data_IF_911335722254
#
_entry.id   IF_911335722254
#
_cell.length_a   1.000
_cell.length_b   1.000
_cell.length_c   1.000
_cell.angle_alpha   90.00
_cell.angle_beta   90.00
_cell.angle_gamma   90.00
#
_symmetry.space_group_name_H-M   'P 1'
#
loop_
_entity.id
_entity.type
_entity.pdbx_description
1 polymer ?
#
# COMPACT_ATOMS: atom_id res chain seq x y z
N UNK A 1 18.25 -26.93 25.64
CA UNK A 1 17.23 -26.67 26.13
C UNK A 1 16.23 -27.48 26.02
N UNK A 2 15.48 -27.16 27.57
CA UNK A 2 14.57 -28.48 28.09
C UNK A 2 13.20 -28.60 26.62
N UNK A 3 12.73 -29.91 26.78
CA UNK A 3 11.43 -29.60 26.24
C UNK A 3 10.26 -28.85 26.09
N UNK A 4 10.50 -28.56 27.65
CA UNK A 4 9.74 -27.43 28.40
C UNK A 4 9.49 -26.10 27.78
N UNK A 5 11.19 -25.93 27.28
CA UNK A 5 11.20 -24.61 27.15
C UNK A 5 11.14 -24.29 25.16
N UNK A 6 11.13 -25.78 24.29
CA UNK A 6 10.65 -25.80 23.28
C UNK A 6 9.27 -25.80 22.90
N UNK A 7 8.71 -25.62 23.82
CA UNK A 7 6.90 -25.98 23.91
C UNK A 7 6.82 -24.52 24.16
N UNK A 8 7.39 -23.48 25.02
CA UNK A 8 6.59 -22.06 25.41
C UNK A 8 7.52 -21.01 24.00
N UNK A 9 8.49 -21.44 23.24
CA UNK A 9 8.54 -20.97 22.31
C UNK A 9 8.01 -21.40 20.97
N UNK A 10 8.18 -22.19 21.16
CA UNK A 10 6.93 -23.00 19.69
C UNK A 10 5.01 -22.27 19.83
N UNK A 11 4.54 -22.17 20.85
CA UNK A 11 3.30 -21.63 21.26
C UNK A 11 3.69 -20.07 21.17
N UNK A 12 4.66 -19.24 21.18
CA UNK A 12 4.92 -17.92 21.38
C UNK A 12 4.90 -17.54 19.52
N UNK A 13 5.12 -18.31 18.67
CA UNK A 13 5.06 -18.29 17.42
C UNK A 13 4.16 -18.63 16.45
N UNK A 14 3.33 -19.77 17.12
CA UNK A 14 1.98 -19.83 16.49
C UNK A 14 1.36 -18.90 17.05
N UNK A 15 1.46 -18.64 18.38
CA UNK A 15 0.46 -17.44 18.30
C UNK A 15 0.58 -16.27 17.87
N UNK A 16 2.24 -15.31 17.54
CA UNK A 16 2.20 -14.53 16.60
C UNK A 16 1.96 -15.16 15.09
N UNK A 17 1.96 -16.09 14.67
CA UNK A 17 1.40 -16.68 13.70
C UNK A 17 -0.52 -16.74 13.06
N UNK A 18 -0.99 -17.09 14.18
CA UNK A 18 -2.39 -16.76 14.49
C UNK A 18 -2.73 -14.75 14.62
N UNK A 19 -1.89 -14.66 15.30
CA UNK A 19 -2.45 -13.09 14.99
C UNK A 19 -2.37 -12.05 13.93
N UNK A 20 -1.18 -12.20 13.13
CA UNK A 20 -1.19 -11.65 11.48
C UNK A 20 -2.36 -13.04 10.10
N UNK A 21 -2.67 -14.59 10.64
CA UNK A 21 -3.43 -14.82 9.60
C UNK A 21 -4.62 -14.19 9.73
N UNK A 22 -5.07 -14.00 11.23
CA UNK A 22 -6.49 -13.51 11.17
C UNK A 22 -6.54 -11.83 10.19
N UNK A 23 -5.84 -11.62 11.09
CA UNK A 23 -5.57 -10.01 10.50
C UNK A 23 -5.62 -10.06 9.53
N UNK A 24 -4.67 -10.77 8.37
CA UNK A 24 -4.92 -10.48 6.76
C UNK A 24 -6.43 -11.32 6.54
N UNK A 25 -6.53 -12.12 6.93
CA UNK A 25 -7.78 -12.92 6.21
C UNK A 25 -9.11 -11.36 6.74
N UNK A 26 -9.07 -10.93 7.75
CA UNK A 26 -10.00 -10.26 7.89
C UNK A 26 -10.14 -9.07 6.63
N UNK A 27 -8.86 -8.58 6.71
CA UNK A 27 -8.56 -7.54 6.13
C UNK A 27 -8.62 -7.47 4.42
N UNK A 28 -8.40 -9.39 3.91
CA UNK A 28 -8.67 -9.28 2.75
C UNK A 28 -10.19 -9.54 2.42
N UNK A 29 -10.96 -9.81 3.29
CA UNK A 29 -12.13 -10.31 2.89
C UNK A 29 -13.42 -8.81 2.88
N UNK A 30 -12.51 -7.82 4.31
CA UNK A 30 -13.14 -6.88 4.18
C UNK A 30 -12.92 -5.86 3.07
N UNK A 31 -11.54 -5.98 2.31
CA UNK A 31 -11.41 -4.64 1.12
C UNK A 31 -11.74 -5.56 -0.18
N UNK A 32 -11.92 -7.00 -0.04
CA UNK A 32 -12.45 -7.32 -1.48
C UNK A 32 -14.25 -7.16 -1.58
N UNK A 33 -14.60 -7.29 -0.54
CA UNK A 33 -16.16 -6.53 -0.70
C UNK A 33 -16.46 -5.45 -0.58
N UNK A 34 -15.60 -4.61 -0.09
CA UNK A 34 -15.54 -2.87 -0.67
C UNK A 34 -15.15 -2.90 -2.28
N UNK A 35 -14.08 -3.66 -2.51
CA UNK A 35 -13.72 -3.45 -3.86
C UNK A 35 -15.03 -3.52 -5.16
N UNK A 36 -15.57 -4.44 -4.61
CA UNK A 36 -16.75 -4.99 -5.35
C UNK A 36 -17.62 -3.86 -5.44
N UNK A 37 -18.28 -3.15 -4.28
CA UNK A 37 -19.19 -2.60 -4.32
C UNK A 37 -19.04 -1.40 -4.60
N UNK A 38 -17.66 -0.81 -4.49
CA UNK A 38 -16.96 0.61 -4.93
C UNK A 38 -17.88 1.49 -5.72
N UNK A 39 -18.89 2.35 -5.57
CA UNK A 39 -18.70 3.59 -6.64
C UNK A 39 -18.54 4.54 -7.00
N UNK A 40 -18.55 4.88 -8.29
CA UNK A 40 -17.31 6.18 -8.96
C UNK A 40 -18.03 7.21 -8.08
N UNK A 41 -16.95 8.03 -7.58
CA UNK A 41 -17.19 9.13 -7.00
C UNK A 41 -18.06 10.38 -7.38
N UNK A 42 -18.02 10.83 -8.59
CA UNK A 42 -18.76 11.36 -9.35
C UNK A 42 -19.79 11.02 -10.88
N UNK A 43 -20.38 11.75 -11.02
CA UNK A 43 -20.97 11.79 -12.67
C UNK A 43 -19.99 11.91 -13.35
N UNK A 44 -19.78 10.66 -14.39
CA UNK A 44 -18.87 10.69 -15.59
C UNK A 44 -19.02 11.85 -16.27
N UNK A 45 -17.44 12.16 -16.58
CA UNK A 45 -17.62 13.22 -18.06
C UNK A 45 -17.69 12.65 -19.13
N UNK A 46 -17.61 13.29 -20.36
CA UNK A 46 -17.68 12.76 -21.78
C UNK A 46 -15.92 11.86 -21.47
N UNK A 47 -16.22 10.75 -22.44
CA UNK A 47 -15.08 10.02 -22.92
C UNK A 47 -14.38 9.27 -21.43
N UNK A 48 -14.79 9.75 -19.91
CA UNK A 48 -14.30 8.66 -18.71
C UNK A 48 -14.98 7.95 -18.34
N UNK A 49 -16.10 7.39 -19.18
CA UNK A 49 -16.86 5.71 -18.70
C UNK A 49 -16.12 4.91 -19.64
N UNK A 50 -16.00 5.38 -21.12
CA UNK A 50 -15.74 4.38 -21.71
C UNK A 50 -13.72 4.33 -21.47
N UNK A 51 -13.03 5.33 -21.06
CA UNK A 51 -11.75 4.69 -20.84
C UNK A 51 -11.68 3.59 -19.35
N UNK A 52 -12.23 3.58 -18.21
CA UNK A 52 -12.47 3.47 -17.51
C UNK A 52 -13.10 1.82 -17.87
N UNK A 53 -13.89 1.83 -18.60
CA UNK A 53 -14.30 -0.05 -19.31
C UNK A 53 -13.26 -0.28 -19.81
N UNK A 54 -12.23 0.42 -20.80
CA UNK A 54 -10.93 0.15 -21.52
C UNK A 54 -10.21 -0.92 -20.32
N UNK A 55 -9.54 0.23 -19.55
CA UNK A 55 -9.08 0.25 -18.74
C UNK A 55 -9.34 -1.66 -17.67
N UNK A 56 -10.35 -1.32 -17.58
CA UNK A 56 -11.22 -2.79 -16.61
C UNK A 56 -10.86 -4.44 -17.44
N UNK A 57 -11.49 -3.36 -18.70
CA UNK A 57 -11.09 -4.90 -19.68
C UNK A 57 -9.96 -5.54 -19.76
N UNK A 58 -8.90 -4.52 -19.72
CA UNK A 58 -7.63 -4.83 -20.53
C UNK A 58 -6.73 -5.71 -19.35
N UNK A 59 -7.70 -4.99 -17.45
CA UNK A 59 -6.82 -6.24 -16.42
C UNK A 59 -7.48 -7.22 -16.96
N UNK A 60 -8.79 -7.63 -16.53
CA UNK A 60 -9.78 -8.87 -16.54
C UNK A 60 -9.18 -9.77 -18.19
N UNK A 61 -8.66 -9.11 -18.88
CA UNK A 61 -8.15 -9.78 -20.00
C UNK A 61 -6.74 -10.21 -20.07
N UNK A 62 -5.85 -9.45 -18.80
CA UNK A 62 -4.38 -9.66 -19.34
C UNK A 62 -3.47 -9.06 -20.45
N UNK A 63 -4.09 -7.75 -21.05
CA UNK A 63 -3.68 -7.09 -22.05
C UNK A 63 -3.13 -5.53 -21.86
N UNK A 64 -2.18 -5.41 -22.46
CA UNK A 64 -1.39 -4.06 -22.58
C UNK A 64 -2.34 -3.14 -22.98
N UNK A 65 -2.47 -1.78 -21.90
CA UNK A 65 -3.71 -0.87 -22.88
C UNK A 65 -2.57 0.18 -23.29
N UNK A 66 -2.81 0.88 -24.08
CA UNK A 66 -2.19 2.29 -24.39
C UNK A 66 -3.26 3.41 -24.56
N UNK A 67 -2.69 4.19 -23.83
CA UNK A 67 -4.10 5.49 -23.78
C UNK A 67 -3.90 6.63 -23.82
N UNK A 68 -4.09 7.51 -25.07
CA UNK A 68 -4.26 8.94 -25.51
C UNK A 68 -5.75 9.32 -25.27
N UNK A 69 -5.53 10.45 -24.26
CA UNK A 69 -6.54 11.48 -23.66
C UNK A 69 -5.72 12.43 -23.63
N UNK A 70 -7.03 13.84 -23.33
CA UNK A 70 -6.29 15.14 -22.64
C UNK A 70 -6.11 15.33 -22.17
N UNK A 71 -5.83 16.32 -21.72
CA UNK A 71 -5.58 17.07 -20.31
C UNK A 71 -7.25 17.17 -19.91
N UNK A 72 -7.01 16.82 -18.39
CA UNK A 72 -8.55 17.75 -18.09
C UNK A 72 -10.08 16.18 -17.83
N UNK A 73 -9.71 15.42 -18.52
CA UNK A 73 -10.67 14.23 -18.52
C UNK A 73 -10.38 13.53 -17.41
N UNK A 74 -9.98 13.57 -16.29
CA UNK A 74 -9.60 12.96 -14.80
C UNK A 74 -9.21 11.12 -15.22
N UNK A 75 -8.26 11.02 -16.00
CA UNK A 75 -7.24 9.95 -16.33
C UNK A 75 -6.74 9.34 -14.53
N UNK A 76 -6.36 10.02 -14.33
CA UNK A 76 -6.28 8.91 -12.81
C UNK A 76 -7.18 8.17 -11.93
N UNK A 77 -8.26 9.19 -11.98
CA UNK A 77 -9.11 8.33 -11.58
C UNK A 77 -10.01 7.37 -12.39
N UNK A 78 -9.86 7.66 -13.55
CA UNK A 78 -10.73 6.44 -14.66
C UNK A 78 -9.47 5.38 -15.01
N UNK A 79 -8.44 5.27 -14.30
CA UNK A 79 -7.38 4.53 -14.21
C UNK A 79 -7.30 3.58 -13.21
N UNK A 80 -7.05 4.11 -12.10
CA UNK A 80 -7.29 3.59 -10.13
C UNK A 80 -8.49 3.05 -10.29
N UNK A 81 -9.67 3.68 -10.29
CA UNK A 81 -10.71 3.25 -9.96
C UNK A 81 -11.44 1.89 -11.03
N UNK A 82 -11.22 1.71 -12.04
CA UNK A 82 -11.47 0.27 -12.45
C UNK A 82 -10.62 -0.53 -12.42
N UNK A 83 -9.08 -0.59 -11.65
CA UNK A 83 -8.32 -1.11 -11.51
C UNK A 83 -8.99 -1.83 -9.80
N UNK A 84 -8.93 -0.89 -9.64
CA UNK A 84 -9.89 -1.44 -7.81
C UNK A 84 -11.21 -2.09 -8.09
N UNK A 85 -12.02 -1.78 -9.31
CA UNK A 85 -12.49 -2.79 -9.06
C UNK A 85 -12.44 -3.98 -10.24
N UNK A 86 -11.45 -4.51 -10.71
CA UNK A 86 -10.83 -5.34 -11.06
C UNK A 86 -10.02 -6.06 -10.13
N UNK A 87 -9.62 -5.48 -9.02
CA UNK A 87 -8.94 -6.39 -8.25
C UNK A 87 -10.16 -7.43 -7.12
N UNK A 88 -11.22 -6.30 -6.74
CA UNK A 88 -12.38 -6.99 -6.44
C UNK A 88 -13.32 -8.04 -6.71
N UNK A 89 -12.84 -8.05 -7.96
CA UNK A 89 -13.12 -9.25 -8.30
C UNK A 89 -11.72 -10.74 -8.95
N UNK A 90 -10.95 -10.30 -8.25
CA UNK A 90 -9.58 -11.51 -8.25
C UNK A 90 -9.30 -11.26 -9.45
N UNK A 91 -9.00 -10.06 -10.19
CA UNK A 91 -8.31 -10.19 -11.57
C UNK A 91 -6.56 -9.58 -10.97
N UNK A 92 -6.07 -8.72 -9.83
CA UNK A 92 -4.88 -8.91 -9.36
C UNK A 92 -5.44 -8.77 -7.61
N UNK A 93 -3.89 -8.61 -7.16
CA UNK A 93 -3.73 -8.32 -5.88
C UNK A 93 -2.98 -6.92 -5.32
N UNK A 94 -2.29 -6.28 -6.76
CA UNK A 94 -1.65 -5.67 -6.13
C UNK A 94 -1.70 -4.38 -7.31
N UNK A 95 -1.42 -3.29 -6.88
CA UNK A 95 -1.82 -1.62 -8.07
C UNK A 95 -0.64 -0.97 -7.92
N UNK A 96 0.76 -0.62 -8.74
CA UNK A 96 1.60 -0.08 -8.49
C UNK A 96 1.03 1.41 -9.67
N UNK A 97 1.23 2.09 -9.19
CA UNK A 97 0.70 3.51 -9.54
C UNK A 97 2.15 4.20 -10.41
N UNK A 98 2.93 4.11 -11.31
CA UNK A 98 4.25 4.69 -11.60
C UNK A 98 3.73 6.04 -12.07
N UNK A 99 4.63 6.84 -11.52
CA UNK A 99 4.95 8.08 -12.20
C UNK A 99 6.52 8.76 -12.41
N UNK A 100 6.76 9.23 -13.60
CA UNK A 100 8.14 9.97 -13.29
C UNK A 100 8.53 11.44 -13.34
N UNK A 101 7.11 12.05 -12.77
CA UNK A 101 7.25 13.49 -11.77
C UNK A 101 6.65 13.12 -10.29
N UNK A 102 7.15 14.34 -9.47
CA UNK A 102 6.77 14.20 -7.85
C UNK A 102 5.24 14.84 -8.24
N UNK A 103 4.98 15.90 -8.75
CA UNK A 103 3.59 16.67 -8.95
C UNK A 103 2.61 15.48 -9.56
N UNK A 104 3.09 14.09 -10.05
CA UNK A 104 1.91 13.51 -10.47
C UNK A 104 1.88 11.88 -9.44
N UNK A 105 2.32 12.43 -8.65
CA UNK A 105 2.61 11.28 -7.19
C UNK A 105 1.16 12.03 -6.54
N UNK A 106 1.26 13.69 -6.29
CA UNK A 106 0.32 13.60 -5.60
C UNK A 106 -1.35 13.19 -6.04
N UNK A 107 -1.58 13.86 -7.69
CA UNK A 107 -2.77 13.53 -8.33
C UNK A 107 -3.30 12.01 -8.32
N UNK A 108 -2.45 11.09 -8.00
CA UNK A 108 -2.94 9.62 -7.11
C UNK A 108 -3.17 9.45 -5.76
N UNK A 109 -2.44 10.28 -5.18
CA UNK A 109 -3.16 10.39 -3.49
C UNK A 109 -4.14 11.20 -3.51
N UNK A 110 -4.18 12.32 -4.30
CA UNK A 110 -5.46 12.88 -4.44
C UNK A 110 -6.52 11.75 -4.63
N UNK A 111 -6.56 11.23 -5.78
CA UNK A 111 -7.56 10.49 -6.56
C UNK A 111 -7.78 9.15 -5.41
N UNK A 112 -7.21 8.24 -4.71
CA UNK A 112 -6.93 7.67 -3.30
C UNK A 112 -7.94 8.09 -1.94
N UNK A 113 -7.55 9.47 -1.87
CA UNK A 113 -8.48 10.61 -1.03
C UNK A 113 -9.67 10.70 -0.97
N UNK A 114 -10.12 11.03 -2.26
CA UNK A 114 -11.35 11.23 -2.90
C UNK A 114 -12.15 9.54 -3.09
N UNK A 115 -11.69 8.58 -3.63
CA UNK A 115 -12.41 7.46 -3.69
C UNK A 115 -12.55 6.96 -1.71
N UNK A 116 -11.66 7.38 -0.78
CA UNK A 116 -12.14 7.28 0.66
C UNK A 116 -12.98 7.99 0.83
N UNK A 117 -13.12 8.99 1.05
CA UNK A 117 -13.83 10.08 1.22
C UNK A 117 -15.54 10.12 0.86
N UNK A 118 -15.55 10.34 -0.68
CA UNK A 118 -16.47 10.11 -2.03
C UNK A 118 -17.42 8.76 -1.75
N UNK A 119 -16.57 7.73 -1.71
CA UNK A 119 -16.86 6.29 -2.02
C UNK A 119 -16.45 5.11 -1.20
N UNK A 120 -15.97 5.76 0.11
CA UNK A 120 -16.16 4.73 1.40
C UNK A 120 -14.83 3.61 1.19
N UNK A 121 -13.67 3.61 0.35
CA UNK A 121 -12.60 2.45 -0.40
C UNK A 121 -12.16 2.57 1.15
N UNK A 122 -12.02 1.27 0.86
CA UNK A 122 -11.41 -0.06 2.67
C UNK A 122 -10.16 -0.39 1.73
N UNK A 123 -9.02 0.29 1.09
CA UNK A 123 -7.93 0.45 0.88
C UNK A 123 -6.25 1.06 1.22
N UNK A 124 -5.52 0.17 1.50
CA UNK A 124 -4.21 0.57 1.98
C UNK A 124 -3.32 1.21 0.75
N UNK A 125 -2.92 1.86 1.09
CA UNK A 125 -2.26 2.67 0.00
C UNK A 125 -0.78 3.20 0.26
N UNK A 126 0.53 3.08 0.00
CA UNK A 126 1.82 3.48 0.57
C UNK A 126 2.12 4.35 -0.71
N UNK A 127 3.26 5.37 -0.11
CA UNK A 127 4.05 6.11 -1.74
C UNK A 127 5.66 5.70 -0.93
N UNK A 128 5.81 5.11 -2.11
CA UNK A 128 7.32 4.49 -1.89
C UNK A 128 7.86 5.72 -2.42
N UNK A 129 9.09 6.41 -1.94
CA UNK A 129 10.16 7.36 -1.29
C UNK A 129 11.30 6.84 -1.66
N UNK A 130 12.48 7.35 -2.24
CA UNK A 130 14.04 7.25 -2.71
C UNK A 130 14.50 7.38 -1.38
N UNK A 131 15.32 5.97 -1.33
CA UNK A 131 16.11 5.95 -0.01
C UNK A 131 16.82 7.51 0.78
N UNK A 132 17.43 8.49 -0.53
CA UNK A 132 18.23 9.62 -0.17
C UNK A 132 16.95 10.70 0.33
N UNK A 133 15.74 10.52 0.20
CA UNK A 133 14.75 11.09 0.73
C UNK A 133 14.16 10.78 2.54
N UNK A 134 14.22 9.40 2.11
CA UNK A 134 13.81 8.54 3.83
C UNK A 134 15.27 8.49 4.81
N UNK A 135 16.12 8.67 4.38
CA UNK A 135 17.69 8.22 4.93
C UNK A 135 17.78 9.27 6.39
N UNK A 136 17.86 8.90 7.09
CA UNK A 136 18.29 9.26 8.32
C UNK A 136 19.90 10.16 8.44
N UNK A 137 20.76 9.90 7.56
CA UNK A 137 21.64 9.64 7.59
C UNK A 137 22.16 11.01 6.11
N UNK A 138 22.89 11.61 6.12
CA UNK A 138 23.49 12.41 4.83
C UNK A 138 23.91 11.82 3.65
N UNK A 139 24.66 10.46 3.99
CA UNK A 139 25.37 9.71 2.93
C UNK A 139 24.64 8.45 3.34
N UNK A 140 23.65 7.68 2.88
CA UNK A 140 23.22 6.37 3.48
C UNK A 140 24.23 5.56 3.52
N UNK A 141 24.59 4.94 4.36
CA UNK A 141 25.76 3.69 4.76
C UNK A 141 24.72 2.82 5.93
N UNK A 142 24.50 1.70 5.16
CA UNK A 142 23.50 0.69 5.56
C UNK A 142 24.09 -0.25 6.62
N UNK A 143 25.04 -0.46 6.61
CA UNK A 143 25.77 -1.38 7.71
C UNK A 143 25.39 -0.98 8.98
N UNK A 144 24.56 -2.05 9.41
CA UNK A 144 25.03 -2.14 11.13
C UNK A 144 25.85 -1.64 12.15
N UNK A 145 27.30 -1.74 11.78
CA UNK A 145 27.94 -0.88 12.95
C UNK A 145 28.25 0.91 12.68
N UNK A 146 27.41 1.22 11.53
CA UNK A 146 27.29 2.69 10.89
C UNK A 146 25.63 2.90 11.29
N UNK A 147 25.13 2.22 10.95
CA UNK A 147 23.40 2.82 11.20
C UNK A 147 22.87 2.27 12.20
N UNK A 148 22.57 3.16 13.12
CA UNK A 148 21.78 2.55 14.64
C UNK A 148 20.21 2.14 13.62
N UNK A 149 19.61 2.43 12.96
CA UNK A 149 18.50 2.23 12.03
C UNK A 149 18.34 0.73 11.32
N UNK A 150 19.43 1.01 10.59
CA UNK A 150 19.99 -0.64 9.93
C UNK A 150 19.98 -1.89 10.94
N UNK A 151 20.95 -1.58 12.43
CA UNK A 151 20.96 -2.57 13.41
C UNK A 151 19.52 -2.83 14.28
N UNK A 152 19.04 -4.20 13.92
CA UNK A 152 17.96 -4.55 14.48
C UNK A 152 16.86 -4.33 14.04
N UNK A 153 17.03 -3.86 12.79
CA UNK A 153 15.76 -3.23 12.18
C UNK A 153 14.66 -5.05 12.05
N UNK A 154 15.07 -5.67 11.35
CA UNK A 154 13.85 -7.16 11.28
C UNK A 154 13.56 -7.59 12.90
N UNK A 155 14.19 -7.20 14.04
CA UNK A 155 13.71 -7.26 15.45
C UNK A 155 12.38 -6.44 15.53
N UNK A 156 12.46 -5.19 15.23
CA UNK A 156 11.29 -4.09 15.39
C UNK A 156 10.30 -3.86 14.20
N UNK A 157 10.45 -4.45 13.09
CA UNK A 157 10.06 -3.88 12.26
C UNK A 157 8.61 -4.44 11.56
N UNK A 158 8.16 -5.78 12.55
CA UNK A 158 6.80 -6.96 12.18
C UNK A 158 6.00 -5.95 13.08
N UNK A 159 6.31 -5.66 14.21
CA UNK A 159 5.54 -4.52 15.29
C UNK A 159 4.73 -3.45 14.84
N UNK A 160 6.02 -2.46 13.62
CA UNK A 160 5.60 -1.39 13.21
C UNK A 160 4.66 -1.82 11.95
N UNK A 161 4.69 -2.79 11.21
CA UNK A 161 4.26 -3.37 10.14
C UNK A 161 2.41 -3.05 10.91
N UNK A 162 2.38 -4.51 11.91
CA UNK A 162 1.16 -4.63 12.35
C UNK A 162 0.17 -2.97 12.46
N UNK A 163 1.53 -2.09 13.11
CA UNK A 163 0.49 -1.21 13.96
C UNK A 163 0.09 -0.66 12.76
N UNK A 164 0.82 0.36 11.93
CA UNK A 164 0.68 0.78 10.81
C UNK A 164 -0.72 0.60 9.50
N UNK A 165 -0.40 -0.74 9.63
CA UNK A 165 -1.72 -1.52 8.04
C UNK A 165 -3.37 -1.50 9.08
N UNK A 166 -3.20 -1.41 10.49
CA UNK A 166 -4.26 -1.39 11.02
C UNK A 166 -4.78 -0.09 10.99
N UNK A 167 -3.92 1.22 11.21
CA UNK A 167 -4.40 2.06 11.83
C UNK A 167 -4.61 3.29 10.86
N UNK A 168 -3.67 3.19 9.04
CA UNK A 168 -3.73 3.85 8.49
C UNK A 168 -4.06 3.44 7.03
N UNK A 169 -5.04 3.89 6.16
CA UNK A 169 -5.50 3.59 5.15
C UNK A 169 -4.46 3.92 3.71
N UNK A 170 -3.89 5.62 4.02
CA UNK A 170 -2.98 6.21 3.60
C UNK A 170 -1.65 6.18 4.11
N UNK A 171 -0.63 5.59 3.75
CA UNK A 171 0.88 5.52 3.99
C UNK A 171 1.56 6.68 3.01
N UNK A 172 1.86 7.78 4.12
CA UNK A 172 2.66 8.97 3.38
C UNK A 172 3.60 9.09 3.47
N UNK A 173 4.92 9.31 3.11
CA UNK A 173 5.98 9.96 3.59
C UNK A 173 6.32 10.28 5.23
N UNK A 174 5.63 10.82 5.40
CA UNK A 174 5.56 11.37 7.15
C UNK A 174 5.12 10.62 8.07
N UNK A 175 4.01 9.63 7.74
CA UNK A 175 3.52 8.47 8.43
C UNK A 175 4.94 7.31 8.39
N UNK A 176 5.60 6.82 7.48
CA UNK A 176 6.41 5.94 7.65
C UNK A 176 7.95 6.89 8.24
N UNK A 177 7.88 7.72 8.40
CA UNK A 177 8.89 8.76 9.07
C UNK A 177 8.74 8.40 10.48
N UNK A 178 7.35 8.96 10.64
CA UNK A 178 6.94 9.05 12.36
C UNK A 178 6.93 7.52 12.70
N UNK A 179 6.46 6.79 12.30
CA UNK A 179 6.42 4.93 12.86
C UNK A 179 7.95 4.25 12.85
N UNK A 180 8.95 5.05 11.41
CA UNK A 180 10.16 4.54 12.00
C UNK A 180 11.06 4.89 13.07
N UNK A 181 10.62 6.40 13.80
CA UNK A 181 10.93 7.40 14.42
C UNK A 181 10.84 6.46 15.46
N UNK A 182 9.27 6.02 16.08
CA UNK A 182 8.75 5.39 17.27
C UNK A 182 9.20 3.92 17.55
N UNK A 183 9.33 2.96 16.48
CA UNK A 183 10.42 2.18 16.54
C UNK A 183 11.81 1.86 16.22
N UNK A 184 12.48 3.02 15.84
CA UNK A 184 13.58 2.90 15.77
C UNK A 184 14.19 1.96 14.24
N UNK A 185 13.80 1.99 13.70
CA UNK A 185 13.56 1.15 12.17
C UNK A 185 14.30 1.81 10.97
N UNK A 186 14.85 1.49 10.21
CA UNK A 186 14.88 2.29 9.29
C UNK A 186 13.93 2.55 8.01
N UNK A 187 13.77 4.19 8.16
CA UNK A 187 12.78 4.38 6.77
C UNK A 187 12.70 3.90 5.68
N UNK A 188 13.57 3.75 5.19
CA UNK A 188 13.47 3.00 3.37
C UNK A 188 13.09 1.80 3.67
N UNK A 189 13.66 0.82 4.15
CA UNK A 189 12.82 -0.66 4.51
C UNK A 189 12.10 -0.53 4.80
N UNK A 190 11.32 0.28 6.10
CA UNK A 190 9.85 -0.34 6.06
C UNK A 190 9.14 0.24 5.23
N UNK A 191 9.31 1.41 4.67
CA UNK A 191 8.78 1.60 3.23
C UNK A 191 8.30 0.51 2.51
N UNK A 192 9.26 -0.12 2.18
CA UNK A 192 9.25 -1.62 1.41
C UNK A 192 8.57 -2.75 2.14
N UNK A 193 8.69 -2.77 3.23
CA UNK A 193 8.12 -3.93 4.56
C UNK A 193 6.77 -3.72 4.24
N UNK A 194 5.81 -2.75 4.17
CA UNK A 194 4.46 -2.31 4.23
C UNK A 194 4.11 -1.98 2.38
N UNK A 195 4.98 -2.56 1.59
CA UNK A 195 4.43 -2.04 0.52
C UNK A 195 3.96 -3.57 -0.30
#
# INVERSE_FOLDING_TARGET
RSSADLSVWFEGLIHEYVKWARYICHHNMRRQECLKELPFPYPYRDGQKELAVDVYRSIARKRNLFIQAPTGVGKTLSTIYPSLKAMGEGHGEKLFYLTAKTITRSVAEDAFSILRKESGLYFNTVTITAKEKLCIMEKPDCNPQACIRAKGHYDRVNDAVYEIIGDVDGITREKVLEYAGRYQICPFEFCLDIS
#
